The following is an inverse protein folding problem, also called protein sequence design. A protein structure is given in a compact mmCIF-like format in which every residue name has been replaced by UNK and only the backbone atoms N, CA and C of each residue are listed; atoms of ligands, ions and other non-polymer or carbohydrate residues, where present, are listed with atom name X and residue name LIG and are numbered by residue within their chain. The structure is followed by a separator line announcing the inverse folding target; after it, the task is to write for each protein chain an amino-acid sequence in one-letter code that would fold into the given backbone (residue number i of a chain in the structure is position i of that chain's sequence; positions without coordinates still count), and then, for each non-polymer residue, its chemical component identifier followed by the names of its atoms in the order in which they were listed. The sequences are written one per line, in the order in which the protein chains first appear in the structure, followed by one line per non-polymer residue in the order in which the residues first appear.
data_IF_285351710896
#
_entry.id   IF_285351710896
#
_cell.length_a   1.000
_cell.length_b   1.000
_cell.length_c   1.000
_cell.angle_alpha   90.00
_cell.angle_beta   90.00
_cell.angle_gamma   90.00
#
_symmetry.space_group_name_H-M   'P 1'
#
loop_
_entity.id
_entity.type
_entity.pdbx_description
1 polymer ?
#
# COMPACT_ATOMS: atom_id res chain seq x y z
N UNK A 1 -61.52 -65.50 -39.20
CA UNK A 1 -60.25 -64.30 -38.92
C UNK A 1 -61.04 -63.18 -38.19
N UNK A 2 -60.29 -63.16 -36.93
CA UNK A 2 -61.41 -61.95 -36.23
C UNK A 2 -60.63 -60.44 -36.25
N UNK A 3 -60.79 -59.50 -36.92
CA UNK A 3 -59.98 -58.26 -36.75
C UNK A 3 -60.54 -57.14 -35.84
N UNK A 4 -59.70 -57.38 -34.95
CA UNK A 4 -59.88 -55.95 -34.10
C UNK A 4 -59.45 -54.49 -34.38
N UNK A 5 -60.54 -53.73 -34.87
CA UNK A 5 -60.06 -52.35 -35.16
C UNK A 5 -59.94 -51.34 -33.07
N UNK A 6 -58.28 -51.36 -32.95
CA UNK A 6 -58.27 -50.45 -32.22
C UNK A 6 -58.54 -48.95 -32.55
N UNK A 7 -58.94 -48.08 -31.79
CA UNK A 7 -58.68 -46.44 -31.84
C UNK A 7 -57.42 -46.10 -32.42
N UNK A 8 -56.40 -45.62 -32.98
CA UNK A 8 -54.93 -45.32 -33.01
C UNK A 8 -54.64 -44.14 -31.75
N UNK A 9 -55.70 -43.29 -31.31
CA UNK A 9 -55.79 -42.95 -30.18
C UNK A 9 -55.88 -43.24 -29.21
N UNK A 10 -55.91 -44.00 -28.71
CA UNK A 10 -55.73 -45.11 -27.57
C UNK A 10 -54.55 -45.75 -27.56
N UNK A 11 -53.94 -45.81 -28.79
CA UNK A 11 -52.14 -46.66 -28.66
C UNK A 11 -51.03 -44.93 -28.80
N UNK A 12 -51.59 -43.61 -28.77
CA UNK A 12 -50.63 -42.97 -28.64
C UNK A 12 -50.66 -42.29 -27.30
N UNK A 13 -50.29 -43.12 -26.38
CA UNK A 13 -50.28 -42.81 -24.83
C UNK A 13 -50.09 -41.74 -24.28
N UNK A 14 -50.35 -40.80 -24.08
CA UNK A 14 -50.39 -39.14 -23.21
C UNK A 14 -49.39 -39.91 -22.53
N UNK A 15 -49.09 -40.54 -21.78
CA UNK A 15 -48.15 -41.01 -20.50
C UNK A 15 -47.18 -41.08 -21.06
N UNK A 16 -46.30 -40.99 -22.39
CA UNK A 16 -44.75 -40.84 -22.44
C UNK A 16 -44.55 -39.42 -22.55
N UNK A 17 -45.41 -38.28 -22.34
CA UNK A 17 -45.48 -36.90 -22.33
C UNK A 17 -45.30 -36.39 -20.70
N UNK A 18 -46.60 -37.05 -20.21
CA UNK A 18 -46.37 -36.84 -18.78
C UNK A 18 -45.36 -37.31 -17.65
N UNK A 19 -44.89 -38.39 -18.38
CA UNK A 19 -43.94 -39.00 -17.93
C UNK A 19 -42.60 -38.48 -17.86
N UNK A 20 -42.66 -37.90 -19.04
CA UNK A 20 -41.02 -36.75 -19.60
C UNK A 20 -41.11 -35.77 -18.92
N UNK A 21 -42.34 -35.31 -18.50
CA UNK A 21 -42.72 -34.01 -17.37
C UNK A 21 -42.57 -33.68 -16.06
N UNK A 22 -43.22 -35.04 -15.48
CA UNK A 22 -42.81 -36.08 -14.30
C UNK A 22 -41.26 -36.18 -13.81
N UNK A 23 -40.39 -36.57 -15.06
CA UNK A 23 -38.79 -36.48 -14.84
C UNK A 23 -38.44 -34.77 -14.63
N UNK A 24 -38.46 -34.26 -15.93
CA UNK A 24 -37.81 -33.10 -16.22
C UNK A 24 -37.87 -31.97 -15.48
N UNK A 25 -39.33 -31.95 -14.72
CA UNK A 25 -39.83 -30.73 -13.55
C UNK A 25 -38.94 -30.81 -12.65
N UNK A 26 -38.93 -31.99 -11.61
CA UNK A 26 -38.34 -32.30 -10.69
C UNK A 26 -36.79 -32.24 -10.60
N UNK A 27 -36.08 -32.61 -11.85
CA UNK A 27 -34.53 -32.41 -12.21
C UNK A 27 -34.40 -30.96 -12.15
N UNK A 28 -34.80 -30.17 -12.95
CA UNK A 28 -34.66 -28.63 -13.06
C UNK A 28 -35.07 -28.19 -11.70
N UNK A 29 -35.77 -28.31 -10.59
CA UNK A 29 -35.99 -27.84 -9.86
C UNK A 29 -35.16 -27.99 -9.00
N UNK A 30 -34.54 -29.83 -8.62
CA UNK A 30 -33.29 -30.04 -7.91
C UNK A 30 -32.41 -29.53 -8.05
N UNK A 31 -32.05 -29.13 -9.63
CA UNK A 31 -30.45 -28.43 -9.99
C UNK A 31 -30.48 -26.77 -9.91
N UNK A 32 -31.68 -26.50 -9.64
CA UNK A 32 -31.96 -25.10 -9.42
C UNK A 32 -31.43 -24.83 -7.81
N UNK A 33 -31.95 -25.92 -6.92
CA UNK A 33 -32.08 -25.75 -5.55
C UNK A 33 -30.36 -26.05 -5.22
N UNK A 34 -30.02 -26.84 -5.72
CA UNK A 34 -28.31 -27.36 -5.54
C UNK A 34 -27.60 -25.89 -6.32
N UNK A 35 -27.84 -25.83 -7.43
CA UNK A 35 -26.64 -23.98 -7.44
C UNK A 35 -27.16 -22.82 -6.89
N UNK A 36 -28.40 -22.78 -6.23
CA UNK A 36 -28.76 -21.68 -5.11
C UNK A 36 -27.95 -22.48 -3.74
N UNK A 37 -28.07 -23.67 -3.27
CA UNK A 37 -26.78 -23.78 -2.22
C UNK A 37 -25.69 -23.82 -2.28
N UNK A 38 -25.54 -24.40 -3.75
CA UNK A 38 -23.35 -23.98 -3.62
C UNK A 38 -22.89 -23.02 -3.77
N UNK A 39 -24.25 -21.97 -4.35
CA UNK A 39 -23.69 -20.59 -4.03
C UNK A 39 -23.78 -19.72 -3.10
N UNK A 40 -25.12 -20.15 -2.07
CA UNK A 40 -24.65 -19.56 -0.26
C UNK A 40 -23.81 -20.18 0.38
N UNK A 41 -22.93 -21.73 -0.24
CA UNK A 41 -21.85 -21.80 0.30
C UNK A 41 -20.27 -21.09 -0.08
N UNK A 42 -20.50 -20.74 -1.71
CA UNK A 42 -19.19 -20.30 -2.01
C UNK A 42 -18.99 -19.19 -1.46
N UNK A 43 -20.40 -18.04 -1.67
CA UNK A 43 -20.18 -16.90 -0.87
C UNK A 43 -18.98 -16.36 0.24
N UNK A 44 -18.93 -17.42 0.99
CA UNK A 44 -18.73 -16.77 2.27
C UNK A 44 -17.41 -17.34 2.07
N UNK A 45 -16.43 -17.90 1.52
CA UNK A 45 -14.99 -18.47 1.37
C UNK A 45 -14.65 -17.21 0.54
N UNK A 46 -15.60 -16.64 -0.63
CA UNK A 46 -14.79 -15.50 -1.57
C UNK A 46 -14.67 -14.40 -0.96
N UNK A 47 -15.90 -14.04 0.33
CA UNK A 47 -15.71 -13.26 1.16
C UNK A 47 -14.41 -13.34 2.16
N UNK A 48 -14.51 -14.53 2.74
CA UNK A 48 -13.01 -14.39 3.68
C UNK A 48 -11.52 -14.46 2.68
N UNK A 49 -11.79 -14.95 1.96
CA UNK A 49 -10.36 -14.80 0.48
C UNK A 49 -9.98 -13.28 0.27
N UNK A 50 -11.51 -12.51 -0.22
CA UNK A 50 -10.91 -11.38 0.07
C UNK A 50 -10.52 -10.52 1.06
N UNK A 51 -11.23 -10.97 1.96
CA UNK A 51 -10.72 -10.19 3.49
C UNK A 51 -9.38 -10.01 3.55
N UNK A 52 -8.82 -10.93 3.29
CA UNK A 52 -7.54 -11.70 3.82
C UNK A 52 -6.82 -10.87 2.67
N UNK A 53 -6.98 -10.66 1.17
CA UNK A 53 -6.53 -9.94 0.24
C UNK A 53 -6.44 -8.61 0.67
N UNK A 54 -7.31 -8.37 0.66
CA UNK A 54 -6.75 -6.91 1.56
C UNK A 54 -6.56 -6.23 2.51
N UNK A 55 -6.73 -7.34 3.17
CA UNK A 55 -5.36 -7.17 4.44
C UNK A 55 -4.25 -7.43 4.36
N UNK A 56 -4.24 -8.28 3.23
CA UNK A 56 -2.65 -8.27 2.99
C UNK A 56 -2.29 -7.20 2.25
N UNK A 57 -2.80 -6.60 1.38
CA UNK A 57 -2.64 -5.18 0.86
C UNK A 57 -2.51 -4.30 1.66
N UNK A 58 -2.87 -4.29 2.97
CA UNK A 58 -2.80 -2.93 3.84
C UNK A 58 -4.23 -2.06 3.98
N UNK A 59 -4.77 -2.46 3.22
CA UNK A 59 -6.09 -2.25 3.17
C UNK A 59 -6.78 -1.83 4.27
N UNK A 60 -7.52 -0.69 4.46
CA UNK A 60 -8.44 -0.77 6.02
C UNK A 60 -9.73 -1.93 5.57
N UNK A 61 -9.64 -3.11 6.60
CA UNK A 61 -11.36 -3.47 6.07
C UNK A 61 -12.23 -2.83 7.21
N UNK A 62 -13.31 -2.75 6.71
CA UNK A 62 -14.34 -2.15 7.75
C UNK A 62 -14.63 -3.78 8.42
N UNK A 63 -15.37 -3.66 9.46
CA UNK A 63 -16.09 -5.09 10.21
C UNK A 63 -15.88 -6.33 9.73
N UNK A 64 -15.48 -7.63 9.27
CA UNK A 64 -16.08 -8.30 8.91
C UNK A 64 -16.11 -9.79 10.18
N UNK A 65 -17.79 -9.85 8.98
CA UNK A 65 -17.92 -10.49 9.93
C UNK A 65 -18.16 -12.26 9.45
N UNK A 66 -17.83 -13.34 9.52
CA UNK A 66 -18.23 -14.43 9.65
C UNK A 66 -19.53 -15.05 9.32
N UNK A 67 -19.54 -15.75 8.14
CA UNK A 67 -20.95 -16.56 8.00
C UNK A 67 -20.64 -17.47 7.18
N UNK A 68 -22.01 -17.99 6.58
CA UNK A 68 -22.13 -19.51 6.29
C UNK A 68 -21.52 -20.61 7.31
N UNK A 69 -21.06 -21.83 6.43
CA UNK A 69 -21.35 -22.95 7.51
C UNK A 69 -20.49 -22.98 8.73
N UNK A 70 -20.44 -24.15 10.05
CA UNK A 70 -19.59 -23.97 10.98
C UNK A 70 -18.52 -23.63 10.66
N UNK A 71 -17.93 -24.53 10.16
CA UNK A 71 -16.40 -24.29 9.91
C UNK A 71 -16.01 -23.15 9.35
N UNK A 72 -16.45 -22.63 8.16
CA UNK A 72 -16.41 -20.89 7.59
C UNK A 72 -16.24 -20.09 8.60
N UNK A 73 -17.23 -20.28 9.35
CA UNK A 73 -17.05 -19.00 10.41
C UNK A 73 -16.42 -19.10 11.39
N UNK A 74 -16.17 -20.67 11.55
CA UNK A 74 -14.36 -21.17 12.72
C UNK A 74 -13.03 -20.19 11.87
N UNK A 75 -12.98 -20.60 10.86
CA UNK A 75 -11.92 -19.98 9.97
C UNK A 75 -12.04 -18.15 9.55
N UNK A 76 -13.33 -17.79 9.74
CA UNK A 76 -13.33 -16.37 9.78
C UNK A 76 -12.70 -15.68 10.78
N UNK A 77 -13.31 -16.35 11.72
CA UNK A 77 -13.24 -16.14 13.07
C UNK A 77 -11.52 -15.98 13.81
N UNK A 78 -10.83 -16.94 13.17
CA UNK A 78 -9.56 -17.02 13.39
C UNK A 78 -8.79 -16.11 12.70
N UNK A 79 -9.53 -15.78 11.37
CA UNK A 79 -8.87 -14.90 10.79
C UNK A 79 -8.52 -13.83 10.93
N UNK A 80 -9.88 -13.16 11.98
CA UNK A 80 -10.60 -11.52 12.70
C UNK A 80 -9.23 -11.49 13.55
N UNK A 81 -8.99 -12.85 14.59
CA UNK A 81 -8.20 -13.24 15.54
C UNK A 81 -6.79 -12.69 15.37
N UNK A 82 -5.99 -13.43 14.07
CA UNK A 82 -5.18 -12.92 13.37
C UNK A 82 -4.99 -11.75 12.86
N UNK A 83 -6.07 -11.06 12.39
CA UNK A 83 -5.98 -9.54 12.05
C UNK A 83 -5.83 -8.73 13.44
N UNK A 84 -6.86 -9.05 13.80
CA UNK A 84 -6.52 -7.91 15.42
C UNK A 84 -5.15 -8.43 16.26
N UNK A 85 -4.19 -9.24 16.24
CA UNK A 85 -3.42 -9.85 16.51
C UNK A 85 -2.19 -8.87 15.93
N UNK A 86 -2.30 -8.68 14.71
CA UNK A 86 -1.24 -8.20 13.87
C UNK A 86 -0.91 -6.90 14.07
N UNK A 87 -2.51 -6.08 14.05
CA UNK A 87 -2.28 -4.64 13.88
C UNK A 87 -2.42 -4.36 15.33
N UNK A 88 -2.76 -5.06 16.64
CA UNK A 88 -1.96 -4.81 18.03
C UNK A 88 -0.33 -5.03 18.07
N UNK A 89 0.28 -5.84 17.11
CA UNK A 89 1.31 -5.68 16.90
C UNK A 89 2.11 -4.53 16.51
N UNK A 90 1.69 -4.08 15.30
CA UNK A 90 2.15 -2.92 15.01
C UNK A 90 1.72 -1.59 15.48
N UNK A 91 0.57 -1.63 15.93
CA UNK A 91 0.91 -0.05 17.00
C UNK A 91 1.31 -0.51 18.47
N UNK A 92 1.91 -1.32 18.46
CA UNK A 92 2.54 -1.33 20.72
C UNK A 92 4.18 -1.13 19.40
N UNK A 93 4.47 -1.96 18.74
CA UNK A 93 5.65 -1.44 17.90
C UNK A 93 5.70 0.09 17.61
N UNK A 94 5.09 0.83 16.80
CA UNK A 94 4.72 2.25 16.50
C UNK A 94 4.75 2.94 17.82
N UNK A 95 4.01 2.49 18.51
CA UNK A 95 4.17 3.30 20.10
C UNK A 95 5.74 3.30 20.74
N UNK A 96 6.09 2.37 20.41
CA UNK A 96 7.49 1.70 21.20
C UNK A 96 8.46 2.70 20.88
N UNK A 97 8.86 3.08 19.22
CA UNK A 97 9.67 3.74 18.58
C UNK A 97 9.01 5.13 18.87
N UNK A 98 7.70 5.68 18.87
CA UNK A 98 7.94 7.11 19.28
C UNK A 98 8.59 7.43 20.79
N UNK A 99 7.85 6.53 21.28
CA UNK A 99 8.32 6.61 23.04
C UNK A 99 10.19 6.31 22.79
N UNK A 100 11.20 5.88 21.92
CA UNK A 100 12.43 5.67 21.55
C UNK A 100 12.74 6.89 21.28
N UNK A 101 12.41 7.29 20.31
CA UNK A 101 12.30 8.73 19.74
C UNK A 101 12.49 10.18 20.91
N UNK A 102 11.42 9.95 21.34
CA UNK A 102 11.10 11.04 22.17
C UNK A 102 12.12 11.27 23.51
N UNK A 103 12.56 9.48 23.95
CA UNK A 103 13.37 9.45 24.74
C UNK A 103 14.68 10.26 24.26
N UNK A 104 15.45 9.93 23.11
CA UNK A 104 16.81 9.82 22.67
C UNK A 104 17.27 11.36 22.12
N UNK A 105 15.03 12.24 21.76
CA UNK A 105 15.82 13.78 21.74
C UNK A 105 15.87 14.42 22.59
N UNK A 106 15.47 14.27 24.32
CA UNK A 106 16.14 14.72 25.41
C UNK A 106 17.67 14.48 25.43
N UNK A 107 18.78 13.78 24.93
CA UNK A 107 19.74 13.57 25.03
C UNK A 107 20.81 14.54 24.31
N UNK A 108 20.13 14.53 23.18
CA UNK A 108 20.56 15.40 22.17
C UNK A 108 20.21 16.62 22.12
N UNK A 109 19.12 17.41 23.24
CA UNK A 109 19.17 18.44 23.24
C UNK A 109 19.56 19.16 23.89
N UNK A 110 20.10 17.93 25.42
CA UNK A 110 21.10 18.06 25.97
C UNK A 110 22.50 18.05 25.65
N UNK A 111 22.78 17.67 25.00
CA UNK A 111 24.13 17.58 24.23
C UNK A 111 24.19 18.90 23.27
N UNK A 112 23.05 19.51 22.66
CA UNK A 112 23.35 20.76 21.79
C UNK A 112 23.86 21.71 23.03
N UNK A 113 22.92 21.99 24.35
CA UNK A 113 23.36 22.95 24.73
C UNK A 113 24.53 22.84 25.60
N UNK A 114 25.27 21.49 25.79
CA UNK A 114 26.19 21.96 26.09
C UNK A 114 27.53 22.18 25.67
N UNK A 115 27.24 21.94 24.16
CA UNK A 115 28.76 22.41 23.08
C UNK A 115 28.34 24.08 23.03
N UNK A 116 27.16 24.68 23.10
CA UNK A 116 27.08 26.11 23.38
C UNK A 116 28.09 26.57 24.39
N UNK A 117 28.78 25.69 25.32
CA UNK A 117 29.81 26.04 26.32
C UNK A 117 31.27 26.31 26.10
N UNK A 118 30.85 25.18 24.57
CA UNK A 118 32.94 25.20 24.45
C UNK A 118 33.38 26.19 24.02
N UNK A 119 34.61 26.53 24.30
CA UNK A 119 35.53 27.95 23.74
C UNK A 119 36.01 27.55 22.26
N UNK A 120 36.20 26.68 22.58
CA UNK A 120 36.57 26.28 20.64
C UNK A 120 36.01 25.86 19.96
N UNK A 121 35.82 27.09 19.18
CA UNK A 121 34.25 27.09 17.91
C UNK A 121 34.70 26.30 16.73
N UNK A 122 35.59 25.76 16.72
CA UNK A 122 35.65 24.83 15.57
C UNK A 122 35.56 23.15 16.22
N UNK A 123 35.83 23.60 17.04
CA UNK A 123 35.45 21.65 17.55
C UNK A 123 33.85 21.97 18.25
N UNK A 124 32.97 23.15 18.88
CA UNK A 124 31.83 23.12 18.64
C UNK A 124 30.96 23.13 17.35
N UNK A 125 31.22 23.62 16.31
CA UNK A 125 30.42 23.40 14.56
C UNK A 125 30.59 22.04 14.89
N UNK A 126 31.92 21.35 14.78
CA UNK A 126 32.13 19.79 14.30
C UNK A 126 30.88 18.97 14.95
N UNK A 127 31.00 19.06 16.65
CA UNK A 127 30.35 18.24 17.39
C UNK A 127 28.53 18.45 17.39
N UNK A 128 28.62 19.65 16.65
CA UNK A 128 27.02 20.04 16.30
C UNK A 128 26.44 19.54 15.47
N UNK A 129 27.25 19.35 14.21
CA UNK A 129 26.86 18.77 12.78
C UNK A 129 26.55 17.64 13.00
N UNK A 130 27.65 16.84 14.16
CA UNK A 130 27.16 15.19 14.41
C UNK A 130 26.41 15.20 14.86
N UNK A 131 25.54 15.85 16.12
CA UNK A 131 24.61 16.07 17.01
C UNK A 131 23.49 16.12 16.11
N UNK A 132 23.29 16.78 14.58
CA UNK A 132 22.47 17.00 14.10
C UNK A 132 22.19 16.20 13.14
N UNK A 133 22.85 15.63 12.27
CA UNK A 133 23.55 14.21 11.50
C UNK A 133 22.77 13.30 12.30
N UNK A 134 23.13 12.87 13.63
CA UNK A 134 22.05 12.37 14.61
C UNK A 134 20.95 11.86 14.54
N UNK A 135 20.38 13.53 14.95
CA UNK A 135 19.10 13.75 14.91
C UNK A 135 17.71 13.52 13.83
N UNK A 136 18.81 13.95 12.65
CA UNK A 136 18.20 13.87 10.98
C UNK A 136 17.98 12.23 10.97
N UNK A 137 18.81 11.41 10.98
CA UNK A 137 18.81 9.91 11.41
C UNK A 137 17.78 9.15 12.15
N UNK A 138 17.59 9.80 13.61
CA UNK A 138 16.68 9.22 14.11
C UNK A 138 15.54 9.66 13.11
N UNK A 139 15.03 10.77 13.28
CA UNK A 139 14.35 11.15 12.11
C UNK A 139 13.38 10.38 11.37
N UNK A 140 14.16 9.62 10.30
CA UNK A 140 13.82 9.23 9.14
C UNK A 140 14.00 7.80 9.82
N UNK A 141 14.89 7.37 10.25
CA UNK A 141 14.39 6.10 10.94
C UNK A 141 13.22 5.70 11.53
N UNK A 142 12.69 6.64 12.08
CA UNK A 142 11.14 6.73 12.52
C UNK A 142 9.97 6.88 11.56
N UNK A 143 10.63 7.95 10.88
CA UNK A 143 9.37 8.19 9.56
C UNK A 143 9.55 6.75 8.62
N UNK A 144 10.47 5.90 8.66
CA UNK A 144 10.75 4.70 8.05
C UNK A 144 9.79 3.69 8.83
N UNK A 145 9.73 3.24 9.71
CA UNK A 145 8.97 2.45 10.99
C UNK A 145 7.61 2.85 10.77
N UNK A 146 7.23 4.18 11.29
CA UNK A 146 6.04 4.83 10.89
C UNK A 146 4.95 4.59 10.27
N UNK A 147 5.44 4.10 8.80
CA UNK A 147 5.32 4.17 7.37
C UNK A 147 3.97 2.66 7.46
N UNK A 148 3.76 2.11 8.47
CA UNK A 148 2.72 1.36 8.51
C UNK A 148 1.51 1.33 8.91
N UNK A 149 1.17 3.01 9.14
CA UNK A 149 0.17 3.22 9.72
C UNK A 149 -1.06 2.83 8.44
N UNK A 150 -2.16 2.64 8.79
CA UNK A 150 -3.12 2.19 8.45
C UNK A 150 -4.02 3.46 7.85
N UNK A 151 -3.19 3.92 6.43
CA UNK A 151 -4.04 5.67 6.10
C UNK A 151 -5.03 4.69 5.40
N UNK A 152 -6.70 5.65 5.75
CA UNK A 152 -7.70 5.82 4.76
C UNK A 152 -7.49 5.93 3.24
N UNK A 153 -7.81 5.72 2.44
CA UNK A 153 -7.84 5.76 0.99
C UNK A 153 -9.21 6.71 0.67
N UNK A 154 -8.73 8.34 0.74
CA UNK A 154 -9.57 9.29 0.07
C UNK A 154 -9.53 9.85 -1.36
N UNK A 155 -10.36 10.65 -1.86
CA UNK A 155 -10.47 11.42 -2.93
C UNK A 155 -9.45 12.45 -3.12
N UNK A 156 -8.50 12.45 -3.91
CA UNK A 156 -7.92 13.86 -3.55
C UNK A 156 -7.26 14.46 -4.89
N UNK A 157 -6.63 15.52 -5.08
CA UNK A 157 -6.38 15.63 -7.10
C UNK A 157 -4.85 15.76 -6.39
N UNK A 158 -4.49 14.65 -7.26
CA UNK A 158 -2.91 14.83 -7.33
C UNK A 158 -2.04 15.92 -8.02
N UNK A 159 -2.62 16.34 -8.66
CA UNK A 159 -1.65 17.52 -9.63
C UNK A 159 -1.62 18.46 -8.25
N UNK A 160 -2.86 18.89 -8.15
CA UNK A 160 -2.65 19.72 -6.23
C UNK A 160 -1.33 19.57 -5.59
N UNK A 161 -1.98 18.25 -4.86
CA UNK A 161 -0.75 17.27 -4.30
C UNK A 161 1.06 17.80 -4.80
N UNK A 162 0.95 17.26 -6.33
CA UNK A 162 2.64 17.77 -6.65
C UNK A 162 3.08 19.13 -6.73
N UNK A 163 2.19 20.13 -7.09
CA UNK A 163 2.10 21.82 -6.93
C UNK A 163 2.50 22.02 -5.47
N UNK A 164 1.96 21.25 -4.57
CA UNK A 164 1.96 21.45 -3.01
C UNK A 164 3.24 20.79 -2.59
N UNK A 165 3.58 20.04 -2.67
CA UNK A 165 4.97 19.43 -2.77
C UNK A 165 5.90 20.13 -3.21
N UNK A 166 6.08 20.58 -4.46
CA UNK A 166 7.37 21.59 -5.63
C UNK A 166 7.14 22.68 -4.89
N UNK A 167 6.16 23.23 -4.64
CA UNK A 167 5.91 24.74 -3.99
C UNK A 167 6.87 25.12 -2.58
N UNK A 168 7.06 23.76 -1.72
CA UNK A 168 7.82 23.82 -0.62
C UNK A 168 9.24 24.24 -0.73
N UNK A 169 9.56 23.38 -2.04
CA UNK A 169 11.30 23.56 -2.00
C UNK A 169 11.84 24.90 -2.43
N UNK A 170 10.46 25.83 -2.80
CA UNK A 170 11.01 27.39 -3.10
C UNK A 170 11.96 27.73 -4.24
N UNK A 171 12.19 26.47 -4.50
CA UNK A 171 13.29 26.15 -6.00
C UNK A 171 13.30 26.20 -7.35
N UNK A 172 14.05 27.23 -7.72
CA UNK A 172 14.15 27.62 -9.54
C UNK A 172 14.47 26.28 -10.31
N UNK A 173 14.89 25.82 -10.11
CA UNK A 173 15.44 24.36 -10.19
C UNK A 173 14.59 23.25 -10.84
N UNK A 174 13.00 23.32 -9.86
CA UNK A 174 11.94 22.56 -10.33
C UNK A 174 11.24 22.81 -10.99
N UNK A 175 10.89 21.91 -12.88
CA UNK A 175 10.35 22.24 -13.86
C UNK A 175 8.84 21.59 -13.30
N UNK A 176 7.90 22.24 -13.05
CA UNK A 176 6.78 20.67 -13.26
C UNK A 176 5.81 21.42 -14.57
N UNK A 177 4.88 19.80 -15.29
CA UNK A 177 4.54 19.33 -16.40
C UNK A 177 3.31 18.47 -16.24
N UNK A 178 2.01 19.35 -14.98
CA UNK A 178 1.17 18.25 -14.86
C UNK A 178 0.17 18.08 -15.58
N UNK A 179 -0.59 17.39 -15.75
CA UNK A 179 -1.81 17.07 -16.24
C UNK A 179 -3.13 18.05 -15.03
N UNK A 180 -3.70 18.85 -15.43
CA UNK A 180 -4.42 19.57 -14.26
C UNK A 180 -5.85 18.86 -13.65
N UNK A 181 -6.33 18.71 -12.90
CA UNK A 181 -7.21 18.14 -12.35
C UNK A 181 -7.33 16.83 -12.40
N UNK A 182 -6.52 16.06 -11.47
CA UNK A 182 -6.40 14.61 -11.89
C UNK A 182 -6.64 14.31 -10.59
N UNK A 183 -8.00 13.59 -10.33
CA UNK A 183 -8.18 13.12 -9.19
C UNK A 183 -7.83 11.41 -9.03
N UNK A 184 -7.48 11.08 -7.63
CA UNK A 184 -7.28 9.37 -7.68
C UNK A 184 -7.74 8.97 -6.65
N UNK A 185 -7.88 8.01 -5.95
CA UNK A 185 -8.35 6.90 -4.61
C UNK A 185 -7.12 6.64 -3.95
N UNK A 186 -7.09 7.49 -3.31
CA UNK A 186 -5.44 6.58 -2.42
C UNK A 186 -4.99 6.93 -1.06
N UNK A 187 -3.97 7.04 -0.81
CA UNK A 187 -3.38 6.95 0.67
C UNK A 187 -2.63 8.48 0.38
N UNK A 188 -3.11 9.20 0.76
CA UNK A 188 -2.92 11.13 0.38
C UNK A 188 -1.36 11.07 0.77
N UNK A 189 -1.13 10.76 2.64
CA UNK A 189 0.04 10.97 3.01
C UNK A 189 0.96 10.20 2.41
N UNK A 190 0.91 9.06 2.09
CA UNK A 190 1.92 7.81 2.04
C UNK A 190 2.24 8.35 0.48
N UNK A 191 1.18 9.06 -0.08
CA UNK A 191 2.04 9.33 -2.21
C UNK A 191 3.02 10.91 -1.64
N UNK A 192 2.68 11.77 -0.75
CA UNK A 192 3.06 12.96 -0.49
C UNK A 192 4.51 12.67 0.27
N UNK A 193 4.80 11.50 0.83
CA UNK A 193 6.02 11.48 1.30
C UNK A 193 7.05 10.47 0.19
N UNK A 194 6.50 9.56 -0.50
CA UNK A 194 6.69 8.82 -1.77
C UNK A 194 7.37 10.21 -2.56
N UNK A 195 6.90 10.89 -3.18
CA UNK A 195 6.92 12.35 -3.80
C UNK A 195 8.48 13.49 -2.98
N UNK A 196 8.27 13.63 -1.71
CA UNK A 196 8.91 14.29 -1.01
C UNK A 196 10.41 13.41 -1.19
N UNK A 197 10.56 11.69 -0.87
CA UNK A 197 11.63 11.45 -0.70
C UNK A 197 12.51 11.25 -2.25
N UNK A 198 11.44 10.87 -3.22
CA UNK A 198 11.79 11.11 -4.38
C UNK A 198 12.55 12.41 -5.12
N UNK A 199 12.04 13.44 -4.96
CA UNK A 199 12.41 15.07 -4.92
C UNK A 199 13.19 15.55 -4.41
N UNK A 200 14.00 14.97 -3.15
CA UNK A 200 14.67 15.32 -2.04
C UNK A 200 15.77 14.46 -2.96
N UNK A 201 16.15 13.33 -3.14
CA UNK A 201 16.90 12.42 -3.87
C UNK A 201 17.66 13.30 -5.01
N UNK A 202 16.40 13.29 -6.30
CA UNK A 202 17.13 14.22 -7.38
C UNK A 202 17.25 15.36 -7.05
N UNK A 203 16.81 16.55 -6.08
CA UNK A 203 17.94 17.65 -5.71
C UNK A 203 19.15 17.38 -4.79
N UNK A 204 19.19 16.08 -4.17
CA UNK A 204 20.61 16.19 -3.94
C UNK A 204 21.35 15.54 -4.54
N UNK A 205 21.11 14.97 -5.93
CA UNK A 205 22.26 14.18 -6.67
C UNK A 205 22.15 15.12 -8.01
N UNK A 206 21.21 15.57 -8.46
CA UNK A 206 21.05 16.65 -9.19
C UNK A 206 20.98 17.65 -9.09
N UNK A 207 21.05 18.57 -10.10
CA UNK A 207 20.61 20.25 -10.00
C UNK A 207 19.58 20.99 -10.74
N UNK A 208 19.02 20.00 -12.05
CA UNK A 208 17.55 20.36 -12.21
C UNK A 208 16.84 19.21 -12.01
N UNK A 209 15.22 19.19 -11.80
CA UNK A 209 14.42 18.20 -11.77
C UNK A 209 13.36 19.01 -12.48
N UNK A 210 12.69 17.65 -13.10
CA UNK A 210 11.17 17.80 -14.16
C UNK A 210 10.73 16.57 -13.38
N UNK A 211 9.35 17.26 -13.18
CA UNK A 211 8.12 16.47 -12.78
C UNK A 211 7.08 16.43 -13.85
N UNK A 212 7.15 15.50 -14.39
CA UNK A 212 6.01 15.41 -15.54
C UNK A 212 4.48 13.96 -14.42
N UNK A 213 3.24 14.56 -14.83
CA UNK A 213 2.41 13.70 -14.63
C UNK A 213 1.14 13.61 -16.04
N UNK A 214 1.22 12.51 -16.41
CA UNK A 214 0.46 12.25 -17.65
C UNK A 214 -0.21 10.73 -17.37
N UNK A 215 -1.40 10.79 -18.09
CA UNK A 215 -2.39 9.66 -18.65
C UNK A 215 -2.03 8.62 -19.56
N UNK A 216 -1.93 7.42 -19.61
CA UNK A 216 -1.96 6.58 -20.87
C UNK A 216 -2.56 5.42 -20.52
N UNK A 217 -3.10 5.15 -20.81
CA UNK A 217 -4.51 3.97 -21.03
C UNK A 217 -5.24 4.44 -19.89
N UNK A 218 -5.54 3.80 -18.54
CA UNK A 218 -5.83 3.51 -17.21
C UNK A 218 -5.14 3.87 -16.44
N UNK A 219 -3.89 3.97 -16.64
CA UNK A 219 -3.04 4.14 -15.76
C UNK A 219 -2.40 5.83 -15.77
N UNK A 220 -2.09 5.68 -14.62
CA UNK A 220 -1.06 7.49 -14.26
C UNK A 220 0.05 7.68 -14.02
N UNK A 221 0.81 8.19 -14.93
CA UNK A 221 2.71 8.62 -14.58
C UNK A 221 2.59 9.38 -13.44
N UNK A 222 3.88 9.25 -13.17
CA UNK A 222 4.80 9.96 -12.42
C UNK A 222 6.10 10.10 -12.59
N UNK A 223 6.63 11.02 -13.27
CA UNK A 223 7.84 10.69 -13.74
C UNK A 223 9.26 11.46 -13.27
N UNK A 224 9.92 11.98 -12.51
CA UNK A 224 10.95 12.81 -11.98
C UNK A 224 12.04 12.30 -12.62
N UNK A 225 12.25 13.41 -13.30
CA UNK A 225 13.89 13.37 -14.01
C UNK A 225 14.69 14.32 -13.14
N UNK A 226 15.94 13.99 -13.47
CA UNK A 226 17.07 14.72 -12.41
C UNK A 226 18.03 14.50 -13.66
N UNK A 227 19.12 15.51 -13.22
CA UNK A 227 20.35 15.78 -14.44
C UNK A 227 21.30 14.84 -13.66
N UNK A 228 21.34 14.18 -12.34
CA UNK A 228 22.65 13.70 -11.64
C UNK A 228 23.05 12.67 -12.29
N UNK A 229 24.22 11.92 -11.57
CA UNK A 229 25.08 11.01 -12.64
C UNK A 229 24.20 9.71 -12.49
N UNK A 230 23.80 9.93 -12.39
CA UNK A 230 22.71 8.50 -12.76
C UNK A 230 23.19 7.62 -11.65
N UNK A 231 22.44 5.95 -11.88
CA UNK A 231 22.55 5.06 -10.71
C UNK A 231 23.00 3.79 -12.14
N UNK A 232 24.32 3.75 -11.86
CA UNK A 232 24.99 2.14 -12.42
C UNK A 232 24.01 0.77 -12.32
N UNK A 233 23.68 0.06 -13.48
CA UNK A 233 22.63 -0.86 -13.87
C UNK A 233 22.71 -1.76 -12.77
N UNK A 234 23.94 -1.97 -12.27
CA UNK A 234 24.48 -3.07 -11.01
C UNK A 234 23.76 -2.82 -9.58
N UNK A 235 23.56 -1.54 -9.80
CA UNK A 235 23.01 -0.99 -8.65
C UNK A 235 21.37 -0.68 -8.43
N UNK A 236 20.66 -0.70 -9.24
CA UNK A 236 19.20 -0.57 -9.55
C UNK A 236 18.47 -1.56 -8.70
N UNK A 237 18.76 -2.77 -8.45
CA UNK A 237 18.18 -3.10 -7.43
C UNK A 237 18.61 -3.13 -5.68
N UNK A 238 19.74 -2.78 -5.59
CA UNK A 238 20.41 -2.36 -4.24
C UNK A 238 19.91 -1.36 -3.85
N UNK A 239 19.68 -0.01 -4.75
CA UNK A 239 19.32 1.41 -4.16
C UNK A 239 17.69 1.45 -3.33
N UNK A 240 17.23 0.38 -3.82
CA UNK A 240 15.63 0.22 -2.74
C UNK A 240 16.45 -0.32 -1.74
N UNK A 241 17.11 -1.05 -1.05
CA UNK A 241 17.23 -1.81 0.32
C UNK A 241 17.42 -0.28 1.33
N UNK A 242 17.18 -1.13 2.12
CA UNK A 242 17.08 -0.09 3.69
C UNK A 242 18.93 0.32 3.77
N UNK A 243 18.82 1.01 3.99
CA UNK A 243 20.75 1.98 4.31
C UNK A 243 21.33 1.35 3.80
N UNK A 244 21.39 1.18 2.26
CA UNK A 244 22.16 1.20 1.14
C UNK A 244 22.67 2.32 0.38
N UNK A 245 23.76 2.88 0.28
CA UNK A 245 24.67 3.80 -0.70
C UNK A 245 25.47 3.19 -1.46
N UNK A 246 25.27 4.15 -2.38
CA UNK A 246 26.14 3.44 -3.71
C UNK A 246 27.60 3.85 -3.27
N UNK A 247 28.03 5.00 -2.64
CA UNK A 247 28.97 6.24 -2.24
C UNK A 247 29.17 5.89 -0.79
N UNK A 248 30.33 5.38 -0.37
CA UNK A 248 30.26 5.05 1.05
C UNK A 248 31.48 6.57 1.25
N UNK A 249 32.24 6.78 0.45
CA UNK A 249 33.33 7.74 0.71
C UNK A 249 33.11 9.26 0.66
N UNK A 250 32.27 9.97 -0.15
CA UNK A 250 31.87 11.35 -0.17
C UNK A 250 31.85 11.77 0.64
N UNK A 251 31.84 12.92 1.24
CA UNK A 251 31.90 13.96 2.26
C UNK A 251 30.00 14.26 2.32
N UNK A 252 29.40 14.37 1.22
CA UNK A 252 28.01 14.73 0.89
C UNK A 252 27.35 13.09 1.19
N UNK A 253 27.77 11.84 1.33
CA UNK A 253 27.10 10.84 1.59
C UNK A 253 26.74 10.97 3.56
N UNK A 254 27.58 11.66 4.12
CA UNK A 254 27.40 11.77 5.55
C UNK A 254 25.66 12.45 5.88
N UNK A 255 24.92 13.23 5.09
CA UNK A 255 23.74 13.58 4.80
C UNK A 255 22.24 12.89 4.96
N UNK A 256 22.80 11.62 4.45
CA UNK A 256 21.09 10.97 4.24
C UNK A 256 21.58 9.51 4.46
N UNK A 257 20.49 8.97 5.61
CA UNK A 257 20.59 7.29 6.01
C UNK A 257 20.36 6.49 5.47
N UNK A 258 20.16 6.77 3.95
CA UNK A 258 19.78 5.90 2.65
C UNK A 258 18.51 5.17 3.01
N UNK A 259 17.62 5.45 3.68
CA UNK A 259 15.88 5.30 3.32
C UNK A 259 15.15 5.90 2.35
N UNK A 260 14.83 6.83 1.81
CA UNK A 260 14.28 7.50 1.14
C UNK A 260 13.76 6.76 -0.19
N UNK A 261 14.85 6.28 -0.47
CA UNK A 261 14.44 5.07 -2.12
C UNK A 261 13.48 3.96 -1.89
N UNK A 262 13.84 3.27 -0.50
CA UNK A 262 13.10 2.18 0.03
C UNK A 262 11.60 2.60 0.69
N UNK A 263 11.57 3.85 1.10
CA UNK A 263 10.39 4.10 1.49
C UNK A 263 9.23 4.44 0.33
N UNK A 264 10.16 4.93 -0.68
CA UNK A 264 9.57 5.10 -2.12
C UNK A 264 8.88 3.89 -2.69
N UNK A 265 9.71 2.96 -2.55
CA UNK A 265 9.48 1.74 -2.98
C UNK A 265 8.22 0.76 -2.57
N UNK A 266 8.03 1.15 -0.91
CA UNK A 266 7.33 0.58 0.00
C UNK A 266 5.87 0.92 -0.01
N UNK A 267 5.66 2.23 -1.17
CA UNK A 267 4.12 2.85 -0.93
C UNK A 267 3.76 2.35 -2.30
#
# INVERSE_FOLDING_TARGET
YFKFLVPKDRVSSSSARIFALWITVPAIIMVMISLIFLKNQTRPITNLARAAERFGKGEELEEFRPSGAMEIRQAGHEFEMMRKRILRHLNQRNEMLSGISHDLRTPLTRMKLQIAFIEDKDLANKLAEDINEMEKMLNEYLQFTSSSNIEKNEMFNLSELIDQVVNKYNNKNIENDLTPRVYINGRKNLINRCLNNIIDNALKYGGKVKIKLHKKNTNLFITIDDDGPGIPNKEHENVFKPFYKIDKGRADSKSSVGLGLSIASDI
#
